data_IF_440462345301
#
_entry.id   IF_440462345301
#
_cell.length_a   1.000
_cell.length_b   1.000
_cell.length_c   1.000
_cell.angle_alpha   90.00
_cell.angle_beta   90.00
_cell.angle_gamma   90.00
#
_symmetry.space_group_name_H-M   'P 1'
#
loop_
_entity.id
_entity.type
_entity.pdbx_description
1 polymer ?
#
# COMPACT_ATOMS: atom_id res chain seq x y z
N UNK A 1 12.31 -8.45 -20.41
CA UNK A 1 12.89 -7.98 -19.64
C UNK A 1 12.50 -8.84 -18.34
N UNK A 2 13.42 -9.24 -17.55
CA UNK A 2 13.27 -10.21 -15.97
C UNK A 2 12.30 -9.97 -15.37
N UNK A 3 11.46 -10.89 -14.98
CA UNK A 3 10.07 -10.42 -14.06
C UNK A 3 10.91 -9.75 -12.72
N UNK A 4 10.31 -8.43 -13.06
CA UNK A 4 10.78 -7.12 -12.09
C UNK A 4 9.87 -8.05 -10.56
N UNK A 5 10.40 -8.45 -9.43
CA UNK A 5 9.25 -8.57 -7.97
C UNK A 5 9.26 -6.81 -7.30
N UNK A 6 7.76 -6.47 -7.38
CA UNK A 6 6.88 -5.20 -7.73
C UNK A 6 7.05 -5.00 -5.90
N UNK A 7 6.27 -5.96 -5.38
CA UNK A 7 5.99 -6.17 -3.74
C UNK A 7 7.57 -6.00 -2.87
N UNK A 8 8.66 -6.17 -3.30
CA UNK A 8 9.94 -6.01 -2.45
C UNK A 8 10.55 -4.48 -3.23
N UNK A 9 10.38 -4.06 -3.57
CA UNK A 9 10.40 -2.72 -4.36
C UNK A 9 10.37 -1.67 -3.90
N UNK A 10 11.28 -0.79 -3.29
CA UNK A 10 10.99 0.80 -2.64
C UNK A 10 12.16 1.45 -3.50
N UNK A 11 11.34 2.86 -4.10
CA UNK A 11 11.58 4.05 -4.67
C UNK A 11 12.46 4.51 -3.41
N UNK A 12 13.88 5.39 -4.70
CA UNK A 12 15.05 6.19 -3.81
C UNK A 12 14.47 7.86 -3.98
N UNK A 13 14.08 7.87 -4.77
CA UNK A 13 13.56 9.64 -5.38
C UNK A 13 12.28 9.55 -5.62
N UNK A 14 11.96 10.75 -5.75
CA UNK A 14 10.25 10.77 -6.62
C UNK A 14 10.59 10.53 -7.42
N UNK A 15 11.51 11.10 -8.91
CA UNK A 15 11.64 10.33 -10.10
C UNK A 15 11.18 9.20 -10.27
N UNK A 16 12.23 7.97 -9.80
CA UNK A 16 12.57 6.71 -9.41
C UNK A 16 10.94 6.03 -8.99
N UNK A 17 10.36 6.92 -8.14
CA UNK A 17 8.73 6.28 -8.10
C UNK A 17 7.84 6.30 -9.27
N UNK A 18 8.17 7.76 -9.64
CA UNK A 18 7.43 8.14 -10.87
C UNK A 18 7.35 7.18 -11.62
N UNK A 19 8.94 6.90 -12.04
CA UNK A 19 9.10 5.90 -13.15
C UNK A 19 8.58 4.23 -13.20
N UNK A 20 9.06 4.07 -11.69
CA UNK A 20 8.30 2.53 -11.01
C UNK A 20 6.39 2.85 -11.12
N UNK A 21 5.98 3.68 -11.24
CA UNK A 21 4.00 3.63 -11.16
C UNK A 21 4.36 3.24 -12.54
N UNK A 22 4.63 3.80 -13.43
CA UNK A 22 4.39 3.88 -14.78
C UNK A 22 4.95 2.99 -16.08
N UNK A 23 5.91 2.03 -15.30
CA UNK A 23 6.27 0.75 -15.46
C UNK A 23 5.36 -0.46 -15.08
N UNK A 24 4.97 -0.32 -13.13
CA UNK A 24 4.08 -0.79 -13.07
C UNK A 24 2.64 -0.85 -14.04
N UNK A 25 2.10 0.23 -14.05
CA UNK A 25 0.93 -0.09 -15.56
C UNK A 25 1.14 -0.50 -16.45
N UNK A 26 2.08 -0.36 -17.34
CA UNK A 26 2.71 -0.73 -18.32
C UNK A 26 2.85 -2.38 -18.15
N UNK A 27 3.02 -3.00 -17.32
CA UNK A 27 3.79 -4.39 -16.78
C UNK A 27 2.52 -5.44 -16.41
N UNK A 28 1.58 -4.60 -15.80
CA UNK A 28 0.67 -5.29 -15.10
C UNK A 28 -0.99 -4.70 -15.25
N UNK A 29 -1.06 -3.34 -16.44
CA UNK A 29 -2.32 -2.93 -16.67
C UNK A 29 -2.06 -2.93 -18.17
N UNK A 30 -1.05 -2.91 -19.07
CA UNK A 30 -0.60 -2.78 -20.36
C UNK A 30 -0.80 -1.67 -20.68
N UNK A 31 -0.94 -0.59 -19.72
CA UNK A 31 -1.54 0.83 -19.80
C UNK A 31 -0.29 1.82 -20.48
N UNK A 32 -0.43 2.52 -21.54
CA UNK A 32 0.62 3.65 -21.95
C UNK A 32 0.80 4.91 -21.09
N UNK A 33 1.67 5.48 -21.46
CA UNK A 33 1.68 6.92 -20.55
C UNK A 33 0.27 7.87 -21.24
N UNK A 34 -0.14 7.61 -22.37
CA UNK A 34 -1.68 8.62 -23.01
C UNK A 34 -2.74 7.89 -21.85
N UNK A 35 -2.66 6.40 -21.90
CA UNK A 35 -3.73 5.95 -21.15
C UNK A 35 -3.94 6.13 -19.52
N UNK A 36 -2.90 6.71 -19.29
CA UNK A 36 -2.45 6.77 -17.56
C UNK A 36 -2.96 8.30 -17.21
N UNK A 37 -2.14 9.11 -18.64
CA UNK A 37 -2.93 10.26 -18.72
C UNK A 37 -4.90 10.89 -18.57
N UNK A 38 -4.99 10.13 -19.37
CA UNK A 38 -6.45 9.89 -19.74
C UNK A 38 -7.05 9.64 -18.40
N UNK A 39 -7.05 8.50 -17.58
CA UNK A 39 -7.68 8.05 -16.62
C UNK A 39 -7.00 9.04 -15.14
N UNK A 40 -6.58 9.87 -15.37
CA UNK A 40 -6.05 10.51 -14.74
C UNK A 40 -6.79 12.21 -15.10
N UNK A 41 -7.46 12.29 -16.04
CA UNK A 41 -8.05 13.53 -16.41
C UNK A 41 -7.50 14.52 -17.09
N UNK A 42 -5.93 14.03 -17.34
CA UNK A 42 -5.10 15.05 -18.02
C UNK A 42 -5.92 15.28 -19.38
N UNK A 43 -5.12 16.62 -19.96
CA UNK A 43 -5.45 16.72 -22.03
C UNK A 43 -4.44 15.59 -22.44
N UNK A 44 -3.69 15.53 -22.59
CA UNK A 44 -2.28 14.94 -22.80
C UNK A 44 -1.03 14.36 -22.19
N UNK A 45 -0.58 13.39 -22.79
CA UNK A 45 0.96 12.85 -22.02
C UNK A 45 2.00 13.97 -21.09
N UNK A 46 1.96 15.23 -21.96
CA UNK A 46 2.89 15.82 -22.39
C UNK A 46 3.63 17.03 -20.90
N UNK A 47 2.31 16.76 -20.09
CA UNK A 47 2.69 17.59 -18.40
C UNK A 47 3.29 16.26 -17.96
N UNK A 48 2.71 15.24 -17.82
CA UNK A 48 3.18 13.61 -17.39
C UNK A 48 4.83 13.81 -17.23
N UNK A 49 5.17 13.68 -18.46
CA UNK A 49 6.45 13.87 -19.40
C UNK A 49 7.81 15.06 -18.62
N UNK A 50 6.80 16.43 -18.38
CA UNK A 50 7.56 16.98 -17.82
C UNK A 50 7.74 17.04 -16.53
N UNK A 51 6.46 16.74 -15.47
CA UNK A 51 6.66 16.49 -14.35
C UNK A 51 7.63 14.83 -13.82
N UNK A 52 8.00 14.21 -14.73
CA UNK A 52 8.61 13.07 -14.88
C UNK A 52 9.70 13.42 -14.79
N UNK A 53 10.33 14.32 -15.41
CA UNK A 53 11.46 15.06 -15.99
C UNK A 53 12.18 15.67 -14.61
N UNK A 54 11.28 16.19 -14.33
CA UNK A 54 12.05 17.17 -13.15
C UNK A 54 11.30 17.23 -11.79
N UNK A 55 10.60 16.03 -11.10
CA UNK A 55 10.34 15.24 -10.67
C UNK A 55 9.18 15.77 -10.11
N UNK A 56 8.61 16.93 -10.35
CA UNK A 56 7.39 17.95 -9.42
C UNK A 56 5.89 17.44 -10.34
N UNK A 57 5.77 16.30 -9.57
CA UNK A 57 4.47 15.79 -9.17
C UNK A 57 3.59 17.08 -8.58
N UNK A 58 2.83 17.81 -9.56
CA UNK A 58 1.97 18.64 -8.47
C UNK A 58 0.98 17.43 -7.24
N UNK A 59 1.14 18.16 -6.00
CA UNK A 59 1.02 17.56 -4.77
C UNK A 59 -0.65 17.12 -5.22
N UNK A 60 -1.82 17.14 -5.61
CA UNK A 60 -3.18 17.26 -6.16
C UNK A 60 -3.37 16.00 -6.76
N UNK A 61 -2.56 15.96 -7.74
CA UNK A 61 -1.84 14.59 -8.85
C UNK A 61 -1.72 13.34 -8.34
N UNK A 62 -1.11 13.42 -6.85
CA UNK A 62 -0.39 12.13 -6.75
C UNK A 62 -1.44 11.03 -6.46
N UNK A 63 -2.19 11.48 -6.22
CA UNK A 63 -3.51 10.12 -5.62
C UNK A 63 -4.07 9.88 -7.01
N UNK A 64 -4.81 11.01 -7.90
CA UNK A 64 -5.16 10.57 -9.53
C UNK A 64 -3.85 9.46 -10.45
N UNK A 65 -2.57 9.94 -10.03
CA UNK A 65 -2.07 9.13 -10.65
C UNK A 65 -1.22 7.96 -10.48
N UNK A 66 -0.98 7.57 -8.74
CA UNK A 66 -1.22 6.26 -8.39
C UNK A 66 -2.15 5.49 -8.30
N UNK A 67 -3.80 6.15 -8.76
CA UNK A 67 -4.68 5.34 -8.60
C UNK A 67 -4.93 4.97 -10.49
N UNK A 68 -4.48 5.48 -11.12
CA UNK A 68 -4.36 5.56 -12.66
C UNK A 68 -3.14 4.48 -12.79
N UNK A 69 -1.91 4.31 -12.19
CA UNK A 69 -1.16 3.33 -12.28
C UNK A 69 -1.52 2.03 -11.74
N UNK A 70 -2.19 1.83 -11.02
CA UNK A 70 -2.39 0.85 -9.85
C UNK A 70 -1.69 0.17 -8.95
N UNK A 71 -0.84 1.65 -8.66
CA UNK A 71 0.31 1.55 -7.12
C UNK A 71 1.01 2.63 -6.42
N UNK A 72 1.69 2.45 -5.17
CA UNK A 72 1.74 3.63 -4.53
C UNK A 72 2.84 3.74 -4.45
N UNK A 73 3.65 4.34 -5.05
CA UNK A 73 5.27 4.20 -5.12
C UNK A 73 5.64 5.71 -4.73
N UNK A 74 4.90 6.61 -5.03
CA UNK A 74 5.40 7.70 -4.57
C UNK A 74 5.06 8.12 -3.72
N UNK A 75 3.39 7.83 -2.57
CA UNK A 75 3.43 7.92 -1.60
C UNK A 75 4.12 6.78 -0.63
N UNK A 76 4.71 5.86 -0.98
CA UNK A 76 5.83 5.36 -0.11
C UNK A 76 6.97 5.47 -0.51
N UNK A 77 7.44 6.46 -1.24
CA UNK A 77 8.51 7.12 -1.12
C UNK A 77 8.32 8.72 -0.23
N UNK A 78 7.55 9.35 -0.46
CA UNK A 78 6.96 10.22 0.62
C UNK A 78 7.18 10.08 2.17
N UNK A 79 6.43 8.98 2.43
CA UNK A 79 6.38 8.23 3.68
C UNK A 79 7.83 7.86 4.74
N UNK A 80 8.72 7.03 3.80
CA UNK A 80 10.01 6.49 3.53
C UNK A 80 11.03 7.73 3.54
N UNK A 81 10.73 8.50 3.18
CA UNK A 81 11.78 9.64 3.44
C UNK A 81 11.24 10.96 4.26
N UNK A 82 10.44 10.36 4.56
CA UNK A 82 10.35 11.29 6.29
C UNK A 82 10.08 10.64 7.52
N UNK A 83 10.94 8.66 7.23
CA UNK A 83 10.98 8.37 8.21
C UNK A 83 9.56 7.33 8.84
N UNK A 84 8.99 7.56 7.69
CA UNK A 84 7.77 6.95 8.35
C UNK A 84 7.43 6.14 7.47
N UNK A 85 6.63 4.76 8.56
CA UNK A 85 6.13 3.18 8.08
C UNK A 85 4.70 3.18 7.54
N UNK A 86 5.07 2.87 5.97
CA UNK A 86 3.45 2.84 5.62
C UNK A 86 3.22 1.09 5.83
N UNK A 87 1.73 0.99 6.03
CA UNK A 87 1.25 -0.39 6.65
C UNK A 87 0.25 -0.10 5.54
N UNK A 88 -0.18 -1.55 4.45
CA UNK A 88 -1.07 -1.04 3.64
C UNK A 88 -2.28 -1.37 4.76
N UNK A 89 -3.70 -1.12 4.69
CA UNK A 89 -5.26 -1.12 5.48
C UNK A 89 -5.47 -2.36 4.74
N UNK A 90 -5.80 -3.94 4.92
CA UNK A 90 -6.71 -4.32 4.38
C UNK A 90 -7.81 -4.25 3.84
N UNK A 91 -8.36 -4.43 3.05
CA UNK A 91 -9.87 -4.28 3.14
C UNK A 91 -10.93 -5.22 4.03
N UNK A 92 -11.11 -4.33 4.99
CA UNK A 92 -12.15 -5.26 5.68
C UNK A 92 -12.87 -6.09 5.93
N UNK A 93 -12.50 -7.43 6.02
CA UNK A 93 -13.63 -8.86 5.93
C UNK A 93 -14.67 -8.83 7.41
N UNK A 94 -15.27 -9.61 7.56
CA UNK A 94 -16.02 -9.83 8.57
C UNK A 94 -14.81 -10.72 9.39
N UNK A 95 -14.86 -10.17 10.67
CA UNK A 95 -13.58 -11.16 11.18
C UNK A 95 -14.44 -11.73 12.70
N UNK A 96 -13.99 -13.01 12.96
CA UNK A 96 -15.13 -13.82 14.09
C UNK A 96 -13.90 -13.84 14.80
N UNK A 97 -14.71 -14.38 16.05
CA UNK A 97 -13.91 -15.43 17.25
C UNK A 97 -12.58 -15.89 16.67
N UNK A 98 -12.80 -16.45 16.10
CA UNK A 98 -11.06 -17.25 15.41
C UNK A 98 -10.13 -16.36 14.80
N UNK A 99 -10.36 -14.81 14.45
CA UNK A 99 -9.84 -14.44 13.90
C UNK A 99 -8.89 -13.78 15.04
N UNK A 100 -9.91 -13.26 16.26
CA UNK A 100 -9.57 -12.95 17.18
C UNK A 100 -8.50 -13.86 18.28
N UNK A 101 -8.60 -14.69 18.07
CA UNK A 101 -7.77 -15.57 18.91
C UNK A 101 -6.41 -15.57 18.08
N UNK A 102 -6.55 -15.90 16.68
CA UNK A 102 -5.29 -16.01 15.56
C UNK A 102 -4.34 -14.37 15.90
N UNK A 103 -5.03 -13.48 15.99
CA UNK A 103 -4.36 -12.41 15.98
C UNK A 103 -3.91 -12.17 17.63
N UNK A 104 -4.56 -12.39 18.75
CA UNK A 104 -3.86 -12.69 20.38
C UNK A 104 -2.65 -13.78 19.93
N UNK A 105 -2.84 -14.90 19.50
CA UNK A 105 -1.35 -16.06 19.89
C UNK A 105 -0.36 -15.17 18.57
N UNK A 106 -0.53 -14.25 17.71
CA UNK A 106 0.36 -13.78 16.84
C UNK A 106 0.87 -12.69 17.60
N UNK A 107 0.22 -11.76 18.47
CA UNK A 107 0.67 -10.38 19.53
C UNK A 107 1.58 -11.16 20.20
N UNK A 108 1.26 -12.13 21.05
CA UNK A 108 2.37 -12.43 22.25
C UNK A 108 3.16 -13.15 21.49
N UNK A 109 3.31 -13.85 20.24
CA UNK A 109 4.81 -14.66 19.63
C UNK A 109 5.43 -13.14 19.06
N UNK A 110 5.09 -12.15 18.51
CA UNK A 110 5.94 -11.15 18.14
C UNK A 110 5.96 -10.21 19.61
N UNK A 111 5.37 -10.02 20.44
CA UNK A 111 6.07 -9.53 22.14
C UNK A 111 7.31 -10.67 22.29
N UNK A 112 6.95 -11.66 22.65
CA UNK A 112 7.99 -13.10 22.87
C UNK A 112 9.37 -12.89 21.90
N UNK A 113 9.01 -12.63 20.70
CA UNK A 113 10.12 -12.03 19.88
C UNK A 113 11.05 -11.21 20.22
N UNK A 114 10.58 -9.71 20.49
CA UNK A 114 10.98 -8.59 21.31
C UNK A 114 11.11 -8.34 22.07
N UNK A 115 10.90 -8.99 22.93
CA UNK A 115 11.57 -10.03 24.51
C UNK A 115 12.72 -10.44 24.46
N UNK A 116 12.68 -11.33 23.55
CA UNK A 116 13.99 -12.43 22.77
C UNK A 116 15.39 -11.58 22.21
N UNK A 117 14.45 -10.81 21.51
CA UNK A 117 15.62 -9.64 20.56
C UNK A 117 16.56 -8.31 21.87
N UNK A 118 15.74 -7.67 22.56
CA UNK A 118 16.22 -6.79 23.56
C UNK A 118 17.07 -8.03 24.59
N UNK A 119 17.09 -9.24 24.45
CA UNK A 119 17.80 -10.25 25.32
C UNK A 119 19.00 -10.77 24.52
N UNK A 120 18.81 -10.64 23.23
CA UNK A 120 20.18 -10.79 22.34
C UNK A 120 19.85 -12.08 22.21
N UNK A 121 18.52 -12.81 21.86
CA UNK A 121 18.17 -14.06 21.99
C UNK A 121 16.91 -14.50 20.54
N UNK A 122 17.11 -13.44 19.71
CA UNK A 122 16.39 -13.05 18.09
C UNK A 122 17.11 -12.37 17.14
N UNK A 123 16.63 -12.61 16.24
CA UNK A 123 17.31 -11.75 15.40
C UNK A 123 16.13 -10.11 14.74
N UNK A 124 17.03 -9.28 14.58
CA UNK A 124 16.42 -8.43 13.90
C UNK A 124 15.44 -8.22 13.53
N UNK A 125 15.74 -8.86 11.80
CA UNK A 125 15.07 -8.94 10.54
C UNK A 125 13.65 -10.19 10.99
N UNK A 126 13.79 -10.29 11.86
CA UNK A 126 12.82 -11.87 12.45
C UNK A 126 11.55 -10.83 13.55
N UNK A 127 12.14 -10.37 14.36
CA UNK A 127 11.61 -9.59 14.57
C UNK A 127 10.71 -8.35 14.48
N UNK A 128 11.53 -7.31 13.43
CA UNK A 128 10.60 -6.19 12.49
C UNK A 128 9.75 -7.18 11.67
N UNK A 129 10.01 -8.41 11.53
CA UNK A 129 8.67 -8.92 10.60
C UNK A 129 7.66 -9.04 11.09
N UNK A 130 7.69 -9.95 12.53
CA UNK A 130 6.91 -10.23 13.36
C UNK A 130 5.84 -8.95 13.76
N UNK A 131 6.41 -7.64 14.18
CA UNK A 131 6.03 -6.35 14.77
C UNK A 131 5.37 -5.95 13.84
N UNK A 132 5.72 -6.04 12.36
CA UNK A 132 5.08 -5.34 11.20
C UNK A 132 3.96 -6.35 10.63
N UNK A 133 3.57 -7.59 10.83
CA UNK A 133 2.55 -8.34 10.31
C UNK A 133 1.39 -8.26 11.65
N UNK A 134 1.45 -7.79 12.85
CA UNK A 134 0.43 -7.40 13.89
C UNK A 134 0.18 -6.33 13.60
N UNK A 135 0.85 -5.53 13.41
CA UNK A 135 0.79 -4.22 13.31
C UNK A 135 -0.15 -3.98 11.82
N UNK A 136 -0.02 -4.61 11.36
CA UNK A 136 -1.24 -5.23 9.86
C UNK A 136 -2.21 -5.59 10.06
N UNK A 137 -2.39 -6.55 10.91
CA UNK A 137 -3.85 -7.29 11.87
C UNK A 137 -4.32 -6.32 12.40
N UNK A 138 -3.60 -5.29 13.12
CA UNK A 138 -4.30 -4.82 13.71
C UNK A 138 -4.51 -3.00 13.32
N UNK A 139 -4.30 -3.11 12.04
CA UNK A 139 -4.82 -2.14 11.18
C UNK A 139 -6.13 -2.32 10.45
N UNK A 140 -6.36 -3.77 10.27
CA UNK A 140 -7.38 -4.43 9.42
C UNK A 140 -8.33 -4.39 10.51
N UNK A 141 -8.45 -5.07 11.97
CA UNK A 141 -9.70 -5.02 12.73
C UNK A 141 -9.76 -3.81 13.43
N UNK A 142 -8.79 -2.67 13.02
CA UNK A 142 -9.21 -1.41 13.07
C UNK A 142 -10.18 -0.76 12.12
N UNK A 143 -9.85 -1.16 10.73
CA UNK A 143 -10.84 -0.66 9.86
C UNK A 143 -12.40 -1.37 10.18
N UNK A 144 -12.21 -2.82 10.15
CA UNK A 144 -13.46 -2.91 10.29
C UNK A 144 -15.05 -2.45 11.46
N UNK A 145 -13.50 -2.24 12.56
CA UNK A 145 -14.20 -1.31 13.54
C UNK A 145 -15.14 0.37 12.95
N UNK A 146 -14.69 0.66 12.09
CA UNK A 146 -14.39 1.88 11.36
C UNK A 146 -15.60 1.57 10.46
N UNK A 147 -15.78 0.50 9.79
CA UNK A 147 -17.12 0.53 9.01
C UNK A 147 -17.91 -0.11 9.61
N UNK A 148 -18.27 -0.90 10.50
CA UNK A 148 -18.76 -1.07 11.71
C UNK A 148 -19.91 0.52 12.18
N UNK A 149 -19.25 1.42 12.12
CA UNK A 149 -19.90 2.76 12.38
C UNK A 149 -20.46 3.29 11.34
N UNK A 150 -19.85 3.12 10.01
CA UNK A 150 -20.78 3.83 8.49
C UNK A 150 -20.76 2.83 7.74
N UNK A 151 -21.52 1.44 7.60
CA UNK A 151 -21.67 0.45 6.76
C UNK A 151 -21.57 1.07 5.71
N UNK A 152 -20.94 0.72 4.71
CA UNK A 152 -21.19 0.49 3.09
C UNK A 152 -22.27 0.25 2.85
N UNK A 153 -22.78 1.30 1.75
CA UNK A 153 -24.05 1.00 1.35
C UNK A 153 -24.28 0.01 0.37
N UNK A 154 -24.94 -1.36 0.62
CA UNK A 154 -25.80 -2.27 0.55
C UNK A 154 -26.45 -2.32 -1.00
N UNK A 155 -25.45 -1.22 -1.90
CA UNK A 155 -26.17 -1.12 -3.38
C UNK A 155 -26.82 -1.92 -4.09
N UNK A 156 -26.63 -3.22 -3.98
CA UNK A 156 -26.77 -4.74 -4.78
C UNK A 156 -27.30 -5.74 -3.49
N UNK A 157 -27.74 -5.51 -3.02
CA UNK A 157 -28.68 -7.11 -2.27
C UNK A 157 -29.72 -6.62 -2.02
N UNK A 158 -30.25 -6.52 -3.26
CA UNK A 158 -32.11 -6.38 -3.13
C UNK A 158 -32.52 -7.48 -4.86
N UNK A 159 -31.39 -7.49 -5.54
CA UNK A 159 -31.84 -8.22 -7.25
C UNK A 159 -32.00 -9.67 -7.03
N UNK A 160 -32.74 -10.34 -6.60
CA UNK A 160 -32.96 -11.92 -6.96
C UNK A 160 -34.68 -11.78 -7.57
N UNK A 161 -34.21 -11.43 -8.87
CA UNK A 161 -35.47 -11.65 -9.61
C UNK A 161 -35.75 -13.13 -9.71
#
# INVERSE_FOLDING_TARGET
MPRRNWKRLAPTSLRQAMELCLEYARSKHNRSVDGVADLMGQSNKWSLYKWMENGRLPSILIRPFEHACGCSYVTQYLATSAHKLLIDIPSGQPAGEADLLALHSDFNAAVDLLAGFYGGKAEADETLSALTEVMSQIAGHRENVSKAMAPELGLFEGETL
#
